data_IF_846535445597
#
_entry.id   IF_846535445597
#
_cell.length_a   1.000
_cell.length_b   1.000
_cell.length_c   1.000
_cell.angle_alpha   90.00
_cell.angle_beta   90.00
_cell.angle_gamma   90.00
#
_symmetry.space_group_name_H-M   'P 1'
#
loop_
_entity.id
_entity.type
_entity.pdbx_description
1 polymer ?
#
# COMPACT_ATOMS: atom_id res chain seq x y z
N UNK A 1 11.46 -18.53 0.28
CA UNK A 1 12.13 -16.85 0.74
C UNK A 1 12.71 -16.56 0.05
N UNK A 2 13.10 -15.53 -0.63
CA UNK A 2 13.89 -14.99 -0.95
C UNK A 2 15.10 -13.85 -0.16
N UNK A 3 16.37 -14.05 -0.25
CA UNK A 3 17.45 -13.51 0.34
C UNK A 3 17.67 -11.90 0.92
N UNK A 4 18.22 -11.29 1.66
CA UNK A 4 17.93 -10.03 2.20
C UNK A 4 18.20 -8.96 1.02
N UNK A 5 19.09 -9.62 0.71
CA UNK A 5 19.89 -9.01 -0.56
C UNK A 5 18.88 -8.55 -1.89
N UNK A 6 18.32 -9.32 -1.99
CA UNK A 6 17.28 -9.64 -3.52
C UNK A 6 16.22 -8.86 -2.86
N UNK A 7 15.75 -8.88 -1.75
CA UNK A 7 14.48 -7.99 -1.29
C UNK A 7 14.70 -6.23 -0.79
N UNK A 8 16.21 -5.99 -0.78
CA UNK A 8 16.69 -4.78 -0.84
C UNK A 8 16.88 -4.37 -2.05
N UNK A 9 17.44 -4.86 -3.07
CA UNK A 9 17.35 -4.99 -4.35
C UNK A 9 15.94 -4.53 -5.32
N UNK A 10 14.96 -5.28 -4.88
CA UNK A 10 13.80 -5.07 -5.39
C UNK A 10 12.81 -4.00 -5.28
N UNK A 11 13.22 -3.79 -3.48
CA UNK A 11 12.70 -2.32 -2.60
C UNK A 11 13.58 -1.16 -3.37
N UNK A 12 14.54 -1.40 -3.61
CA UNK A 12 14.98 0.18 -4.59
C UNK A 12 14.84 0.16 -6.09
N UNK A 13 14.20 -0.52 -6.57
CA UNK A 13 13.81 -0.96 -7.79
C UNK A 13 12.33 -0.47 -8.04
N UNK A 14 11.35 -0.70 -6.93
CA UNK A 14 10.40 0.10 -6.88
C UNK A 14 10.24 1.12 -6.59
N UNK A 15 11.11 1.94 -5.70
CA UNK A 15 11.61 3.14 -4.92
C UNK A 15 11.42 4.01 -6.83
N UNK A 16 12.63 3.59 -7.45
CA UNK A 16 13.30 4.05 -8.85
C UNK A 16 12.18 3.86 -9.29
N UNK A 17 11.30 2.85 -9.64
CA UNK A 17 9.74 3.06 -10.78
C UNK A 17 9.28 4.71 -10.34
N UNK A 18 9.14 4.59 -8.91
CA UNK A 18 8.18 5.11 -8.80
C UNK A 18 8.57 7.00 -9.03
N UNK A 19 10.20 7.22 -8.52
CA UNK A 19 10.41 8.52 -9.25
C UNK A 19 10.31 8.90 -10.73
N UNK A 20 10.77 7.65 -11.38
CA UNK A 20 10.92 7.62 -12.89
C UNK A 20 9.69 7.59 -13.38
N UNK A 21 8.86 7.43 -12.82
CA UNK A 21 7.65 6.73 -13.19
C UNK A 21 7.62 5.63 -14.78
N UNK A 22 8.30 5.01 -14.65
CA UNK A 22 8.87 3.62 -15.55
C UNK A 22 8.33 2.29 -15.02
N UNK A 23 7.25 1.69 -15.46
CA UNK A 23 6.56 0.13 -14.34
C UNK A 23 7.86 -0.37 -14.76
N UNK A 24 8.30 -1.74 -13.71
CA UNK A 24 9.15 -2.70 -13.71
C UNK A 24 7.91 -3.85 -14.44
N UNK A 25 8.97 -5.25 -14.95
CA UNK A 25 8.32 -6.25 -15.02
C UNK A 25 8.04 -6.95 -13.88
N UNK A 26 7.25 -7.88 -13.84
CA UNK A 26 6.96 -8.83 -13.04
C UNK A 26 7.66 -9.57 -12.27
N UNK A 27 8.25 -9.09 -10.75
CA UNK A 27 9.08 -9.54 -9.82
C UNK A 27 8.86 -11.11 -9.57
N UNK A 28 7.49 -11.69 -9.69
CA UNK A 28 7.24 -13.56 -9.83
C UNK A 28 7.57 -13.82 -11.22
N UNK A 29 7.81 -13.16 -12.08
CA UNK A 29 8.59 -13.70 -13.38
C UNK A 29 9.64 -14.54 -13.58
N UNK A 30 10.62 -13.17 -12.40
CA UNK A 30 11.54 -13.05 -12.28
C UNK A 30 12.38 -14.40 -11.28
N UNK A 31 11.18 -14.46 -10.05
CA UNK A 31 11.74 -15.03 -8.98
C UNK A 31 9.95 -15.89 -8.80
N UNK A 32 10.33 -17.00 -9.85
CA UNK A 32 8.89 -18.52 -9.72
C UNK A 32 8.52 -18.77 -8.35
N UNK A 33 9.69 -18.51 -7.21
CA UNK A 33 9.42 -19.42 -5.85
C UNK A 33 9.13 -18.51 -4.88
N UNK A 34 8.83 -17.02 -5.61
CA UNK A 34 8.26 -15.75 -4.91
C UNK A 34 7.03 -16.13 -4.43
N UNK A 35 7.34 -15.78 -2.70
CA UNK A 35 5.94 -15.74 -1.64
C UNK A 35 4.95 -14.22 -1.57
N UNK A 36 4.04 -14.79 -0.69
CA UNK A 36 3.09 -13.19 0.00
C UNK A 36 4.34 -12.88 0.83
N UNK A 37 4.69 -13.77 1.57
CA UNK A 37 5.69 -12.82 2.57
C UNK A 37 6.92 -11.99 1.99
N UNK A 38 7.34 -12.68 1.19
CA UNK A 38 8.85 -12.19 0.46
C UNK A 38 8.39 -10.55 -0.18
N UNK A 39 6.95 -10.80 -0.63
CA UNK A 39 6.20 -9.31 -0.86
C UNK A 39 5.75 -8.22 -0.02
N UNK A 40 5.40 -8.70 1.17
CA UNK A 40 5.49 -7.77 2.33
C UNK A 40 7.24 -7.49 3.20
N UNK A 41 8.01 -8.50 2.61
CA UNK A 41 9.04 -8.03 3.32
C UNK A 41 9.93 -6.99 2.18
N UNK A 42 9.70 -7.42 0.84
CA UNK A 42 10.20 -5.90 -0.30
C UNK A 42 9.15 -4.85 0.36
N UNK A 43 7.54 -5.03 0.45
CA UNK A 43 7.43 -3.77 0.99
C UNK A 43 7.71 -2.86 1.98
N UNK A 44 7.65 -3.90 3.21
CA UNK A 44 8.64 -2.92 4.56
C UNK A 44 10.08 -2.62 4.20
N UNK A 45 11.15 -3.48 3.20
CA UNK A 45 12.55 -2.60 2.63
C UNK A 45 12.02 -1.17 2.32
N UNK A 46 11.02 -1.07 1.44
CA UNK A 46 10.52 -0.34 -0.03
C UNK A 46 9.82 0.90 1.32
N UNK A 47 9.76 1.15 2.25
CA UNK A 47 8.82 1.83 3.64
C UNK A 47 10.48 2.14 3.99
N UNK A 48 11.43 1.02 5.09
CA UNK A 48 12.38 2.35 5.22
C UNK A 48 13.32 2.82 4.48
N UNK A 49 13.47 2.78 2.73
CA UNK A 49 13.71 3.85 1.89
C UNK A 49 12.73 5.53 1.78
N UNK A 50 11.53 4.93 2.24
CA UNK A 50 11.06 6.40 2.24
C UNK A 50 11.01 7.40 3.45
N UNK A 51 11.15 6.27 4.50
CA UNK A 51 11.08 7.21 5.61
C UNK A 51 12.77 7.71 6.03
N UNK A 52 13.56 6.90 5.41
CA UNK A 52 15.24 7.58 5.24
C UNK A 52 15.30 8.60 4.38
N UNK A 53 14.12 9.02 3.57
CA UNK A 53 14.03 10.47 2.54
C UNK A 53 12.96 11.29 3.35
N UNK A 54 12.63 10.91 4.81
CA UNK A 54 12.06 12.31 5.15
C UNK A 54 10.32 12.08 5.60
N UNK A 55 10.09 11.27 4.38
CA UNK A 55 8.86 10.43 4.50
C UNK A 55 8.15 10.30 5.65
N UNK A 56 7.02 10.13 5.86
CA UNK A 56 6.42 9.73 7.32
C UNK A 56 5.10 9.10 7.18
N UNK A 57 4.72 7.78 7.36
CA UNK A 57 3.15 7.39 7.35
C UNK A 57 1.97 8.01 7.94
N UNK A 58 1.34 8.01 7.45
CA UNK A 58 0.30 8.60 7.78
C UNK A 58 -1.11 8.22 7.81
N UNK A 59 -1.15 6.76 7.26
CA UNK A 59 -2.09 5.66 7.32
C UNK A 59 -2.10 4.82 6.89
N UNK A 60 -3.06 3.68 6.79
CA UNK A 60 -3.04 2.77 6.41
C UNK A 60 -4.00 2.35 5.47
N UNK A 61 -3.76 1.52 4.09
CA UNK A 61 -4.97 1.43 3.75
C UNK A 61 -4.69 -0.22 3.70
N UNK A 62 -6.60 -1.05 3.55
CA UNK A 62 -6.66 -2.45 3.91
C UNK A 62 -7.58 -2.60 2.18
N UNK A 63 -6.67 -3.54 1.88
CA UNK A 63 -7.10 -4.02 0.69
C UNK A 63 -8.08 -5.76 0.54
N UNK A 64 -8.67 -5.87 -0.74
CA UNK A 64 -9.38 -7.03 -0.94
C UNK A 64 -10.14 -7.62 0.48
N UNK A 65 -10.94 -6.70 0.86
CA UNK A 65 -11.74 -6.40 2.02
C UNK A 65 -12.87 -7.67 1.41
N UNK A 66 -13.50 -7.69 0.17
CA UNK A 66 -14.85 -8.54 -0.26
C UNK A 66 -14.61 -10.13 -0.51
N UNK A 67 -14.93 -11.31 -0.05
CA UNK A 67 -14.85 -12.26 -0.78
C UNK A 67 -14.71 -12.41 -1.96
N UNK A 68 -15.67 -11.45 -3.16
CA UNK A 68 -16.05 -11.58 -4.08
C UNK A 68 -14.68 -11.01 -4.72
N UNK A 69 -13.63 -10.15 -4.39
CA UNK A 69 -12.68 -9.43 -4.66
C UNK A 69 -11.38 -10.42 -4.20
N UNK A 70 -11.40 -10.89 -3.39
CA UNK A 70 -10.31 -12.58 -2.89
C UNK A 70 -10.48 -13.39 -3.66
N UNK A 71 -11.91 -14.03 -4.30
CA UNK A 71 -11.59 -15.07 -5.22
C UNK A 71 -11.80 -14.56 -6.37
N UNK A 72 -11.73 -13.29 -6.93
CA UNK A 72 -11.32 -12.74 -8.11
C UNK A 72 -10.24 -12.68 -8.59
N UNK A 73 -9.14 -12.31 -7.26
CA UNK A 73 -7.79 -11.77 -7.60
C UNK A 73 -6.87 -13.58 -6.96
N UNK A 74 -7.70 -14.72 -6.52
CA UNK A 74 -7.38 -15.65 -6.24
C UNK A 74 -6.21 -15.79 -4.55
N UNK A 75 -6.92 -14.47 -4.05
CA UNK A 75 -6.04 -14.30 -2.43
C UNK A 75 -7.24 -14.32 -1.65
N UNK A 76 -6.78 -15.29 -0.70
CA UNK A 76 -8.15 -15.66 0.61
C UNK A 76 -8.10 -14.95 1.36
N UNK A 77 -7.13 -13.83 1.77
CA UNK A 77 -7.00 -12.82 2.88
C UNK A 77 -7.14 -11.51 2.49
N UNK A 78 -7.66 -10.72 3.07
CA UNK A 78 -7.05 -8.62 2.96
C UNK A 78 -5.81 -8.79 2.96
N UNK A 79 -5.30 -7.66 1.80
CA UNK A 79 -3.87 -6.93 2.03
C UNK A 79 -3.67 -5.77 2.45
N UNK A 80 -2.58 -5.15 2.70
CA UNK A 80 -2.49 -4.21 3.53
C UNK A 80 -1.48 -3.11 3.11
N UNK A 81 -1.17 -1.58 3.18
CA UNK A 81 -0.13 -1.39 3.23
C UNK A 81 -0.30 0.41 3.92
N UNK A 82 1.21 0.62 4.29
CA UNK A 82 1.01 2.21 4.88
C UNK A 82 1.25 3.52 3.45
N UNK A 83 0.25 4.07 4.30
CA UNK A 83 0.50 5.20 2.64
C UNK A 83 1.19 6.50 3.53
N UNK A 84 1.93 7.21 2.91
CA UNK A 84 3.12 7.81 2.94
C UNK A 84 2.26 9.19 3.32
N UNK A 85 2.34 10.40 4.40
CA UNK A 85 2.26 11.28 3.84
C UNK A 85 2.13 12.66 2.69
N UNK A 86 3.14 12.38 1.94
CA UNK A 86 2.85 12.52 0.43
C UNK A 86 1.97 12.09 -0.29
N UNK A 87 1.19 11.09 -0.37
CA UNK A 87 0.14 10.06 -0.41
C UNK A 87 -1.16 10.82 -0.39
N UNK A 88 -1.43 11.88 0.49
CA UNK A 88 -2.53 12.65 0.73
C UNK A 88 -2.89 14.03 0.23
N UNK A 89 -4.49 13.89 -0.15
CA UNK A 89 -4.65 15.31 -1.31
C UNK A 89 -6.12 16.09 -0.06
N UNK A 90 -5.93 17.37 -0.42
CA UNK A 90 -6.78 17.92 0.02
C UNK A 90 -7.73 17.72 -0.63
N UNK A 91 -9.42 17.52 0.10
CA UNK A 91 -10.57 17.44 -0.47
C UNK A 91 -10.54 18.57 -1.34
N UNK A 92 -11.11 18.59 -2.28
CA UNK A 92 -11.41 19.61 -3.92
C UNK A 92 -10.08 20.11 -4.29
N UNK A 93 -8.59 19.53 -4.09
CA UNK A 93 -7.69 19.98 -4.98
C UNK A 93 -7.56 19.33 -5.96
N UNK A 94 -6.48 19.64 -6.22
CA UNK A 94 -6.01 19.16 -7.96
C UNK A 94 -5.09 17.48 -7.68
N UNK A 95 -5.49 16.58 -8.32
CA UNK A 95 -4.08 15.80 -7.83
C UNK A 95 -3.34 15.33 -9.29
N UNK A 96 -2.18 16.04 -9.66
CA UNK A 96 -1.28 15.99 -10.67
C UNK A 96 -1.31 14.63 -11.21
N UNK A 97 -2.09 14.83 -12.90
CA UNK A 97 -1.94 13.34 -13.61
C UNK A 97 -0.11 12.72 -13.43
N UNK A 98 0.42 13.68 -13.95
CA UNK A 98 2.21 13.41 -14.09
C UNK A 98 2.89 12.93 -12.82
N UNK A 99 1.94 12.89 -11.71
CA UNK A 99 2.56 11.92 -10.81
C UNK A 99 2.37 10.33 -10.87
N UNK A 100 1.92 9.87 -11.83
CA UNK A 100 1.40 8.59 -12.02
C UNK A 100 1.93 7.96 -13.28
N UNK A 101 2.26 6.72 -12.98
CA UNK A 101 2.15 5.99 -14.06
C UNK A 101 1.34 5.00 -14.95
N UNK A 102 0.02 4.96 -14.09
CA UNK A 102 -1.30 4.00 -14.71
C UNK A 102 -2.19 4.28 -13.85
N UNK A 103 -2.67 5.57 -12.98
CA UNK A 103 -3.99 5.71 -12.40
C UNK A 103 -4.95 5.13 -12.54
N UNK A 104 -5.39 4.59 -11.02
CA UNK A 104 -7.24 4.28 -11.62
C UNK A 104 -7.59 4.68 -10.03
N UNK A 105 -9.13 4.95 -10.31
CA UNK A 105 -9.74 5.31 -8.89
C UNK A 105 -11.10 4.54 -8.25
N UNK A 106 -10.54 4.50 -7.37
CA UNK A 106 -11.33 3.54 -6.37
C UNK A 106 -12.39 4.45 -5.50
N UNK A 107 -13.35 4.11 -4.95
CA UNK A 107 -14.57 4.50 -3.84
C UNK A 107 -13.86 3.85 -2.65
N UNK A 108 -13.87 4.39 -1.92
CA UNK A 108 -13.17 3.80 -0.73
C UNK A 108 -13.94 4.45 0.79
N UNK A 109 -13.67 3.81 1.94
CA UNK A 109 -14.52 4.33 3.21
C UNK A 109 -13.27 4.94 4.13
N UNK A 110 -12.64 5.65 4.66
CA UNK A 110 -12.24 6.42 5.30
C UNK A 110 -11.97 6.49 6.77
N UNK A 111 -11.17 5.34 7.53
CA UNK A 111 -11.80 5.66 9.19
C UNK A 111 -10.57 6.64 9.98
N UNK A 112 -11.14 7.27 10.44
CA UNK A 112 -9.86 8.66 11.31
C UNK A 112 -10.28 8.57 12.35
N UNK A 113 -9.13 8.24 12.81
CA UNK A 113 -8.68 7.62 14.36
C UNK A 113 -8.58 8.60 15.13
N UNK A 114 -9.07 8.94 16.62
CA UNK A 114 -8.77 9.76 17.30
C UNK A 114 -8.01 9.46 17.94
N UNK A 115 -7.86 8.35 18.49
CA UNK A 115 -6.61 7.87 19.43
C UNK A 115 -5.79 6.27 18.28
N UNK A 116 -4.30 6.16 19.21
CA UNK A 116 -3.80 4.98 18.39
C UNK A 116 -4.44 3.80 18.45
N UNK A 117 -4.28 2.75 17.81
CA UNK A 117 -4.85 1.44 17.34
C UNK A 117 -3.78 0.32 17.04
N UNK A 118 -2.96 -0.10 17.96
CA UNK A 118 -1.71 -1.00 17.65
C UNK A 118 -2.09 -2.20 19.07
N UNK A 119 -1.28 -3.28 18.47
CA UNK A 119 -0.96 -4.64 19.06
C UNK A 119 -1.62 -5.54 18.66
N UNK A 120 -1.49 -6.87 19.35
CA UNK A 120 -2.12 -8.36 19.12
C UNK A 120 -3.37 -8.12 19.96
N UNK A 121 -4.30 -8.67 19.51
CA UNK A 121 -5.38 -9.01 19.79
C UNK A 121 -6.53 -7.83 19.52
N UNK A 122 -6.45 -6.70 18.84
CA UNK A 122 -7.17 -5.72 18.66
C UNK A 122 -8.57 -6.11 18.26
N UNK A 123 -9.85 -6.18 19.04
CA UNK A 123 -11.16 -6.57 18.92
C UNK A 123 -12.04 -5.00 17.94
N UNK A 124 -13.06 -5.43 17.55
CA UNK A 124 -13.45 -4.74 16.78
C UNK A 124 -14.53 -3.59 18.00
N UNK A 125 -14.22 -3.76 19.26
CA UNK A 125 -14.50 -2.67 19.95
C UNK A 125 -13.74 -2.05 20.10
N UNK A 126 -12.42 -2.42 20.11
CA UNK A 126 -11.19 -1.33 20.16
C UNK A 126 -11.22 -0.45 18.84
N UNK A 127 -11.56 -0.90 17.04
CA UNK A 127 -11.57 -0.13 16.35
C UNK A 127 -12.82 0.58 16.82
N UNK A 128 -13.74 0.33 16.99
CA UNK A 128 -15.24 1.25 17.29
C UNK A 128 -14.71 2.45 18.34
N UNK A 129 -14.17 2.13 19.25
CA UNK A 129 -13.96 3.09 20.46
C UNK A 129 -12.36 4.02 19.81
N UNK A 130 -11.73 3.39 19.07
CA UNK A 130 -10.79 4.48 18.79
C UNK A 130 -10.81 4.97 16.97
N UNK A 131 -11.82 5.27 16.95
CA UNK A 131 -12.59 5.86 15.24
C UNK A 131 -13.39 6.95 15.98
N UNK A 132 -13.51 8.16 15.57
CA UNK A 132 -13.76 9.56 15.63
C UNK A 132 -14.89 9.52 14.63
N UNK A 133 -14.58 8.99 13.14
CA UNK A 133 -15.73 9.04 12.33
C UNK A 133 -15.06 8.43 11.37
N UNK A 134 -15.93 8.25 10.15
CA UNK A 134 -15.50 7.45 9.23
C UNK A 134 -16.28 8.37 8.29
N UNK A 135 -15.39 8.40 6.52
CA UNK A 135 -15.77 9.53 5.89
C UNK A 135 -15.84 8.69 4.29
N UNK A 136 -16.77 9.07 3.22
CA UNK A 136 -16.06 8.42 1.96
C UNK A 136 -14.41 9.08 1.64
N UNK A 137 -14.01 8.62 0.91
CA UNK A 137 -12.70 8.59 0.21
C UNK A 137 -12.86 8.31 -1.34
N UNK A 138 -11.58 8.96 -1.90
CA UNK A 138 -11.52 8.39 -2.99
C UNK A 138 -9.63 7.95 -2.80
N UNK A 139 -9.47 6.55 -3.40
CA UNK A 139 -8.06 5.92 -3.65
C UNK A 139 -7.60 6.09 -4.54
N UNK A 140 -6.48 6.26 -5.35
CA UNK A 140 -5.79 6.56 -6.72
C UNK A 140 -4.98 5.19 -6.51
N UNK A 141 -5.04 4.50 -6.88
CA UNK A 141 -3.94 3.44 -6.84
C UNK A 141 -2.93 3.67 -8.74
N UNK A 142 -1.69 3.13 -8.44
CA UNK A 142 -0.89 3.20 -9.11
C UNK A 142 -0.03 2.16 -9.57
N UNK A 143 0.43 1.58 -10.53
CA UNK A 143 0.85 0.66 -10.66
C UNK A 143 2.31 0.42 -10.84
N UNK A 144 3.11 0.40 -10.30
CA UNK A 144 4.95 0.76 -10.35
C UNK A 144 5.02 -0.52 -11.56
N UNK A 145 4.20 -1.71 -11.49
CA UNK A 145 4.67 -3.01 -12.13
C UNK A 145 3.59 -3.40 -13.30
N UNK A 146 3.94 -3.78 -14.54
CA UNK A 146 3.69 -3.97 -15.87
C UNK A 146 2.04 -4.67 -14.95
N UNK A 147 0.58 -4.15 -15.59
CA UNK A 147 -0.90 -4.90 -15.96
C UNK A 147 -0.28 -5.82 -17.25
#
# INVERSE_FOLDING_TARGET
MLDEATIQSLAQQLHQARRTRTPLRHFSRQHPSMTVEDGYAIQRAWVRLELAEGRRIKGRKIGLTSRAMQVSSQIDEPDYAPLMDDMFFAQGGDIPFQRFIAPRVEVELAFVLGRPLAGPEVTLFDVLSATDYVTPAVEIIDARIEQ
#
